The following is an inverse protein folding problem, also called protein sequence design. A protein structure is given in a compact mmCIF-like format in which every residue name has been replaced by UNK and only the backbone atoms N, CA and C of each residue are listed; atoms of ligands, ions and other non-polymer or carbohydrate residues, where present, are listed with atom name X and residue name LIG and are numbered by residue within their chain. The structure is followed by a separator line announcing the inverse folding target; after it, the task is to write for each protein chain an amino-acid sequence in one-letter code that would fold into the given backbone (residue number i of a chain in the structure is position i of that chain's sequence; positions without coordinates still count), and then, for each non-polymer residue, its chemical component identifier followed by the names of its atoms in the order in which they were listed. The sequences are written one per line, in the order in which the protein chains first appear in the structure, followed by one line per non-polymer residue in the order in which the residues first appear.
data_IF_168002178478
#
_entry.id   IF_168002178478
#
_cell.length_a   1.000
_cell.length_b   1.000
_cell.length_c   1.000
_cell.angle_alpha   90.00
_cell.angle_beta   90.00
_cell.angle_gamma   90.00
#
_symmetry.space_group_name_H-M   'P 1'
#
loop_
_entity.id
_entity.type
_entity.pdbx_description
1 polymer ?
#
# COMPACT_ATOMS: atom_id res chain seq x y z
N UNK A 1 33.11 -22.35 -54.85
CA UNK A 1 32.40 -22.52 -52.96
C UNK A 1 32.69 -21.22 -52.06
N UNK A 2 32.19 -19.80 -53.04
CA UNK A 2 32.27 -18.82 -52.52
C UNK A 2 30.80 -18.55 -52.13
N UNK A 3 29.92 -19.01 -52.64
CA UNK A 3 28.29 -18.44 -52.42
C UNK A 3 27.63 -19.38 -51.85
N UNK A 4 27.80 -20.06 -51.43
CA UNK A 4 26.90 -21.04 -49.68
C UNK A 4 26.83 -20.05 -48.83
N UNK A 5 28.29 -19.49 -48.47
CA UNK A 5 28.65 -18.68 -47.02
C UNK A 5 27.83 -17.33 -47.00
N UNK A 6 27.85 -16.72 -48.14
CA UNK A 6 26.91 -15.34 -47.64
C UNK A 6 25.37 -15.31 -47.57
N UNK A 7 24.55 -16.45 -48.14
CA UNK A 7 23.47 -16.76 -48.00
C UNK A 7 22.90 -17.15 -46.57
N UNK A 8 24.08 -18.10 -45.71
CA UNK A 8 23.93 -18.29 -44.44
C UNK A 8 24.00 -17.40 -43.46
N UNK A 9 24.18 -16.08 -43.82
CA UNK A 9 24.59 -14.82 -42.89
C UNK A 9 23.51 -13.87 -42.91
N UNK A 10 22.83 -14.01 -44.23
CA UNK A 10 21.48 -12.91 -44.49
C UNK A 10 20.38 -13.83 -43.26
N UNK A 11 20.61 -15.24 -43.34
CA UNK A 11 19.13 -15.58 -42.48
C UNK A 11 19.37 -15.58 -40.97
N UNK A 12 20.85 -15.40 -41.06
CA UNK A 12 20.73 -15.03 -39.21
C UNK A 12 20.10 -13.76 -38.84
N UNK A 13 20.17 -12.73 -39.60
CA UNK A 13 19.56 -11.21 -39.44
C UNK A 13 17.91 -11.19 -39.17
N UNK A 14 17.39 -11.89 -39.67
CA UNK A 14 15.82 -11.54 -39.54
C UNK A 14 15.09 -12.22 -38.81
N UNK A 15 15.98 -12.97 -37.78
CA UNK A 15 15.21 -13.76 -36.43
C UNK A 15 15.09 -12.93 -35.50
N UNK A 16 15.45 -11.47 -35.39
CA UNK A 16 15.86 -10.63 -34.05
C UNK A 16 14.41 -9.69 -34.19
N UNK A 17 13.38 -9.09 -35.06
CA UNK A 17 12.49 -8.87 -35.49
C UNK A 17 11.15 -9.03 -34.68
N UNK A 18 10.90 -9.94 -33.73
CA UNK A 18 9.74 -9.72 -33.51
C UNK A 18 9.63 -10.31 -31.68
N UNK A 19 9.90 -9.36 -31.07
CA UNK A 19 9.58 -9.50 -29.63
C UNK A 19 9.16 -7.56 -29.28
N UNK A 20 8.53 -7.11 -29.88
CA UNK A 20 8.21 -5.59 -29.69
C UNK A 20 7.47 -5.50 -28.22
N UNK A 21 8.10 -5.26 -27.18
CA UNK A 21 7.23 -4.73 -25.92
C UNK A 21 6.05 -4.59 -26.01
N UNK A 22 5.00 -5.41 -25.16
CA UNK A 22 4.10 -4.97 -24.74
C UNK A 22 3.67 -4.48 -23.43
N UNK A 23 4.87 -3.40 -23.06
CA UNK A 23 4.66 -3.05 -21.49
C UNK A 23 4.20 -1.40 -21.08
N UNK A 24 2.99 -0.98 -22.00
CA UNK A 24 2.15 -0.07 -22.13
C UNK A 24 0.80 0.18 -20.90
N UNK A 25 0.44 -0.93 -21.51
CA UNK A 25 -1.11 -1.22 -20.61
C UNK A 25 -0.74 -1.55 -18.98
N UNK A 26 -0.19 -2.33 -18.96
CA UNK A 26 -0.16 -3.08 -17.36
C UNK A 26 0.34 -1.81 -16.40
N UNK A 27 1.42 -1.17 -16.67
CA UNK A 27 1.77 -0.13 -16.02
C UNK A 27 0.89 1.43 -16.00
N UNK A 28 -0.17 1.34 -16.53
CA UNK A 28 -0.92 2.49 -16.30
C UNK A 28 -2.29 2.31 -15.93
N UNK A 29 -2.85 0.56 -15.73
CA UNK A 29 -4.16 -0.08 -14.63
C UNK A 29 -3.23 0.09 -13.42
N UNK A 30 -1.66 -0.05 -13.00
CA UNK A 30 -0.96 -0.28 -11.73
C UNK A 30 -1.23 1.10 -11.24
N UNK A 31 -0.72 2.18 -11.84
CA UNK A 31 -0.57 3.47 -11.68
C UNK A 31 -2.54 4.25 -10.87
N UNK A 32 -2.98 3.65 -11.71
CA UNK A 32 -4.67 3.88 -11.64
C UNK A 32 -4.97 3.30 -10.11
N UNK A 33 -4.64 2.61 -10.20
CA UNK A 33 -5.09 1.28 -8.81
C UNK A 33 -4.49 1.96 -7.57
N UNK A 34 -2.95 2.09 -7.39
CA UNK A 34 -2.31 2.81 -6.46
C UNK A 34 -3.00 4.16 -6.14
N UNK A 35 -2.73 5.31 -7.30
CA UNK A 35 -3.74 6.42 -6.72
C UNK A 35 -5.12 6.08 -6.13
N UNK A 36 -5.97 5.64 -6.36
CA UNK A 36 -7.44 5.05 -5.70
C UNK A 36 -7.02 4.70 -4.15
N UNK A 37 -6.13 3.90 -3.86
CA UNK A 37 -5.91 3.03 -2.70
C UNK A 37 -5.49 4.30 -1.99
N UNK A 38 -4.30 5.25 -2.37
CA UNK A 38 -3.90 6.53 -1.70
C UNK A 38 -4.68 6.90 -0.89
N UNK A 39 -5.81 7.54 -2.28
CA UNK A 39 -6.83 8.44 -1.85
C UNK A 39 -7.72 8.03 -0.63
N UNK A 40 -8.17 6.92 -1.05
CA UNK A 40 -8.45 5.98 0.18
C UNK A 40 -8.36 5.85 1.68
N UNK A 41 -6.80 5.39 1.67
CA UNK A 41 -6.69 5.59 2.73
C UNK A 41 -6.08 7.10 3.33
N UNK A 42 -5.81 8.47 2.39
CA UNK A 42 -5.73 9.63 3.09
C UNK A 42 -7.30 9.80 3.43
N UNK A 43 -8.04 9.57 3.19
CA UNK A 43 -9.62 9.80 3.52
C UNK A 43 -9.86 8.97 4.86
N UNK A 44 -9.26 8.03 5.65
CA UNK A 44 -9.36 7.53 6.47
C UNK A 44 -9.16 8.03 8.49
N UNK A 45 -10.87 8.14 8.51
CA UNK A 45 -10.62 8.72 9.78
C UNK A 45 -10.27 7.80 11.48
N UNK A 46 -9.56 8.65 12.22
CA UNK A 46 -9.73 8.20 13.55
C UNK A 46 -9.97 8.85 14.80
N UNK A 47 -10.34 8.33 15.63
CA UNK A 47 -11.26 8.82 16.76
C UNK A 47 -11.71 7.84 17.67
N UNK A 48 -11.59 8.65 19.06
CA UNK A 48 -11.23 9.66 19.18
C UNK A 48 -10.40 10.48 19.71
N UNK A 49 -10.05 11.95 18.84
CA UNK A 49 -8.29 12.12 19.39
C UNK A 49 -8.97 13.71 20.27
N UNK A 50 -8.34 13.55 21.55
CA UNK A 50 -7.15 12.69 21.83
C UNK A 50 -8.07 11.67 22.38
N UNK A 51 -7.26 9.92 22.65
CA UNK A 51 -7.18 8.61 22.72
C UNK A 51 -7.15 8.61 24.26
N UNK A 52 -8.48 7.54 25.01
CA UNK A 52 -7.80 7.33 26.01
C UNK A 52 -7.64 5.49 25.93
N UNK A 53 -8.28 4.55 25.95
CA UNK A 53 -7.71 3.09 25.84
C UNK A 53 -7.70 2.70 24.43
N UNK A 54 -8.26 3.16 23.73
CA UNK A 54 -8.66 2.91 22.48
C UNK A 54 -9.04 3.85 20.98
N UNK A 55 -8.44 3.79 19.71
CA UNK A 55 -9.32 4.51 18.92
C UNK A 55 -9.92 3.50 17.65
N UNK A 56 -10.57 3.94 17.08
CA UNK A 56 -10.84 3.64 15.98
C UNK A 56 -10.52 3.98 14.74
N UNK A 57 -10.51 3.16 13.61
CA UNK A 57 -10.27 3.69 12.28
C UNK A 57 -11.20 3.39 11.28
N UNK A 58 -11.98 4.22 10.73
CA UNK A 58 -12.76 4.21 9.73
C UNK A 58 -12.55 4.58 8.49
N UNK A 59 -12.28 3.12 7.36
CA UNK A 59 -12.50 3.77 6.03
C UNK A 59 -13.53 3.73 5.11
N UNK A 60 -13.66 4.77 4.65
CA UNK A 60 -14.64 4.74 3.29
C UNK A 60 -14.72 3.58 2.29
N UNK A 61 -15.63 3.54 1.78
CA UNK A 61 -14.98 2.49 0.34
C UNK A 61 -13.81 1.20 1.18
N UNK A 62 -14.11 0.52 2.16
CA UNK A 62 -13.15 -0.55 2.59
C UNK A 62 -12.97 -1.59 1.51
N UNK A 63 -13.80 -2.24 0.95
CA UNK A 63 -14.55 -3.71 0.20
C UNK A 63 -13.61 -2.80 -1.22
N UNK A 64 -13.31 -1.78 -1.55
CA UNK A 64 -12.11 -1.55 -2.27
C UNK A 64 -10.65 -1.22 -2.65
N UNK A 65 -10.28 -2.07 -0.80
CA UNK A 65 -9.19 -2.78 -0.83
C UNK A 65 -9.18 -3.89 -0.01
N UNK A 66 -7.96 -4.50 -0.18
CA UNK A 66 -7.56 -6.04 0.45
C UNK A 66 -6.25 -5.94 1.26
N UNK A 67 -6.15 -7.01 2.48
CA UNK A 67 -4.70 -6.72 3.34
C UNK A 67 -4.57 -5.47 3.60
N UNK A 68 -5.55 -4.84 4.27
CA UNK A 68 -4.73 -3.60 5.10
C UNK A 68 -3.85 -4.21 6.41
N UNK A 69 -2.92 -3.36 6.78
CA UNK A 69 -1.73 -3.56 7.59
C UNK A 69 -2.14 -2.35 8.73
N UNK A 70 -2.43 -2.27 9.93
CA UNK A 70 -2.00 -1.25 10.70
C UNK A 70 -1.12 -1.55 12.00
N UNK A 71 -0.41 -0.32 11.73
CA UNK A 71 0.52 -0.28 12.77
C UNK A 71 0.70 0.91 13.46
N UNK A 72 0.97 0.96 14.84
CA UNK A 72 1.14 2.49 15.61
C UNK A 72 2.47 2.61 16.46
N UNK A 73 2.82 3.50 15.39
CA UNK A 73 4.33 4.27 15.55
C UNK A 73 4.40 5.13 16.56
N UNK A 74 5.32 5.45 17.38
CA UNK A 74 5.83 6.87 18.15
C UNK A 74 6.16 7.77 17.23
N UNK A 75 6.61 9.01 17.33
CA UNK A 75 6.42 10.12 16.76
C UNK A 75 8.21 10.03 16.45
N UNK A 76 9.25 8.97 17.30
CA UNK A 76 10.32 8.68 16.31
C UNK A 76 10.78 7.32 15.72
N UNK A 77 9.50 6.75 15.11
CA UNK A 77 9.20 6.00 14.59
C UNK A 77 9.39 4.68 15.36
N UNK A 78 9.21 4.27 16.44
CA UNK A 78 9.61 3.08 17.02
C UNK A 78 8.04 2.34 16.83
N UNK A 79 7.94 0.96 16.72
CA UNK A 79 6.52 0.67 16.15
C UNK A 79 6.04 -0.19 17.97
N UNK A 80 5.01 0.12 18.63
CA UNK A 80 4.32 -0.28 19.58
C UNK A 80 3.52 -1.29 19.30
N UNK A 81 3.77 -2.25 20.67
CA UNK A 81 2.49 -3.46 20.57
C UNK A 81 1.65 -3.12 21.10
N UNK A 82 0.48 -3.32 19.86
CA UNK A 82 -0.61 -3.10 20.40
C UNK A 82 -2.04 -4.16 19.68
N UNK A 83 -2.89 -4.22 20.06
CA UNK A 83 -3.78 -5.33 18.85
C UNK A 83 -4.86 -4.11 18.34
N UNK A 84 -5.60 -5.04 17.38
CA UNK A 84 -6.51 -4.21 17.00
C UNK A 84 -7.77 -5.50 16.13
N UNK A 85 -9.00 -5.21 16.52
CA UNK A 85 -9.74 -5.78 15.53
C UNK A 85 -10.59 -5.62 14.76
N UNK A 86 -11.06 -5.99 13.53
CA UNK A 86 -12.01 -5.10 12.74
C UNK A 86 -13.75 -5.47 13.17
N UNK A 87 -14.65 -4.47 13.45
CA UNK A 87 -15.29 -4.87 14.47
C UNK A 87 -16.79 -4.07 13.42
N UNK A 88 -15.95 -4.03 12.44
CA UNK A 88 -17.45 -3.77 10.91
C UNK A 88 -16.64 -3.89 9.68
N UNK A 89 -17.38 -3.46 8.54
CA UNK A 89 -16.98 -2.98 7.43
C UNK A 89 -16.11 -1.77 7.57
N UNK A 90 -14.79 -1.89 7.38
CA UNK A 90 -14.05 -0.46 6.95
C UNK A 90 -14.18 0.04 8.68
N UNK A 91 -14.49 -0.53 9.65
CA UNK A 91 -14.27 -0.28 11.10
C UNK A 91 -13.09 -0.93 11.76
N UNK A 92 -12.14 -0.69 12.40
CA UNK A 92 -11.43 -1.37 13.23
C UNK A 92 -11.46 -0.60 14.69
N UNK A 93 -11.05 -1.41 15.68
CA UNK A 93 -10.69 -0.87 16.99
C UNK A 93 -9.24 -1.38 17.63
N UNK A 94 -8.14 -0.41 17.97
CA UNK A 94 -7.08 -0.28 18.13
C UNK A 94 -7.11 -0.34 19.85
N UNK A 95 -6.40 -0.89 20.31
CA UNK A 95 -6.42 -1.27 21.85
C UNK A 95 -4.81 -0.57 22.30
N UNK A 96 -4.91 0.67 22.92
CA UNK A 96 -3.97 1.18 23.42
C UNK A 96 -3.60 1.40 25.02
N UNK A 97 -3.98 0.75 25.39
CA UNK A 97 -3.89 0.20 26.93
C UNK A 97 -2.62 0.16 27.28
N UNK A 98 -1.85 -0.38 27.03
CA UNK A 98 -0.28 -1.03 27.32
C UNK A 98 0.80 0.34 26.75
N UNK A 99 0.08 0.99 25.76
CA UNK A 99 1.16 2.04 25.65
C UNK A 99 1.18 3.45 26.29
N UNK A 100 2.10 3.87 26.60
CA UNK A 100 2.22 5.33 27.55
C UNK A 100 1.74 6.68 26.64
N UNK A 101 1.05 7.52 27.36
CA UNK A 101 0.66 8.93 27.22
C UNK A 101 1.37 9.57 26.17
N UNK A 102 1.06 10.39 24.86
CA UNK A 102 1.77 10.58 23.72
C UNK A 102 1.12 10.82 22.61
N UNK A 103 2.33 11.85 21.84
CA UNK A 103 1.57 11.60 20.76
C UNK A 103 2.28 10.96 19.68
N UNK A 104 1.46 9.95 18.78
CA UNK A 104 2.13 8.80 17.78
C UNK A 104 1.13 8.99 16.52
N UNK A 105 1.74 8.00 15.76
CA UNK A 105 1.17 8.19 14.02
C UNK A 105 0.35 6.27 13.87
N UNK A 106 -0.73 6.05 13.36
CA UNK A 106 -1.27 5.10 12.74
C UNK A 106 -1.18 5.05 11.28
N UNK A 107 0.10 3.98 11.24
CA UNK A 107 0.37 3.68 9.85
C UNK A 107 -0.70 2.78 9.51
N UNK A 108 -1.24 3.06 7.93
CA UNK A 108 -2.01 2.34 6.84
C UNK A 108 -1.43 2.01 6.03
N UNK A 109 -0.83 0.68 5.85
CA UNK A 109 -0.64 0.26 4.59
C UNK A 109 -1.51 -0.95 3.72
N UNK A 110 -1.71 -0.53 2.79
CA UNK A 110 -2.31 -1.32 1.83
C UNK A 110 -1.26 -1.52 0.09
N UNK A 111 -0.99 -2.97 -0.38
CA UNK A 111 -0.54 -2.56 -1.52
C UNK A 111 1.33 -2.26 -1.45
N UNK A 112 1.48 -1.52 -2.46
CA UNK A 112 2.50 -0.24 -1.87
C UNK A 112 2.43 0.78 -1.18
N UNK A 113 1.23 1.04 -0.83
CA UNK A 113 0.43 2.68 -0.23
C UNK A 113 0.46 2.71 0.77
N UNK A 114 1.08 3.92 1.15
CA UNK A 114 0.88 4.07 2.73
C UNK A 114 0.04 5.32 2.97
N UNK A 115 -0.51 5.93 4.40
CA UNK A 115 -0.88 6.84 4.83
C UNK A 115 -0.60 6.75 6.40
N UNK A 116 -0.31 7.61 7.14
CA UNK A 116 -0.36 8.37 8.43
C UNK A 116 -1.58 8.72 9.05
N UNK A 117 -1.51 8.40 9.66
CA UNK A 117 -2.68 9.45 10.90
C UNK A 117 -2.45 9.45 12.24
N UNK A 118 -1.97 11.08 12.78
CA UNK A 118 -1.47 11.22 13.57
C UNK A 118 -3.13 11.35 14.84
N UNK A 119 -2.46 11.03 15.97
CA UNK A 119 -3.18 11.08 16.73
C UNK A 119 -2.49 11.33 18.31
N UNK A 120 -3.28 11.76 19.90
CA UNK A 120 -2.72 12.29 20.95
C UNK A 120 -3.27 11.12 21.86
N UNK A 121 -2.39 10.05 22.69
CA UNK A 121 -2.70 9.19 23.51
C UNK A 121 -2.42 9.79 25.14
N UNK A 122 -3.73 9.30 25.49
CA UNK A 122 -3.92 10.72 27.22
C UNK A 122 -3.62 9.72 28.01
#
# INVERSE_FOLDING_TARGET
MKNALSILIISFIILTLSSGVRAKDANKEIVTKDAAVAEILNKADVYPNPAEDHIFLKISEFESISNIKIEVMSIIGTKMKVTHEKIDSGLFKIDLSDIPTGHYYLLLTVDSEKSLKKFLKK
#
